data_IF_050092725744
#
_entry.id   IF_050092725744
#
_cell.length_a   1.000
_cell.length_b   1.000
_cell.length_c   1.000
_cell.angle_alpha   90.00
_cell.angle_beta   90.00
_cell.angle_gamma   90.00
#
_symmetry.space_group_name_H-M   'P 1'
#
loop_
_entity.id
_entity.type
_entity.pdbx_description
1 polymer ?
#
# COMPACT_ATOMS: atom_id res chain seq x y z
N UNK A 1 -1.56 11.83 13.69
CA UNK A 1 -0.28 12.40 13.43
C UNK A 1 0.67 11.35 13.10
N UNK A 2 0.86 10.81 12.08
CA UNK A 2 0.33 9.73 11.16
C UNK A 2 1.24 8.32 10.51
N UNK A 3 0.84 7.36 10.33
CA UNK A 3 1.78 6.19 9.61
C UNK A 3 2.77 6.71 8.58
N UNK A 4 2.38 7.97 7.86
CA UNK A 4 3.51 8.43 7.00
C UNK A 4 4.73 9.04 7.59
N UNK A 5 5.12 9.53 8.76
CA UNK A 5 6.19 9.89 9.45
C UNK A 5 6.67 8.98 10.25
N UNK A 6 6.44 7.29 10.92
CA UNK A 6 6.48 6.33 11.47
C UNK A 6 7.24 5.60 10.56
N UNK A 7 6.75 5.52 9.05
CA UNK A 7 7.89 5.08 8.10
C UNK A 7 9.38 5.31 8.20
N UNK A 8 9.84 6.28 8.60
CA UNK A 8 10.96 6.80 8.50
C UNK A 8 11.45 6.76 9.84
N UNK A 9 11.23 6.30 10.53
CA UNK A 9 11.51 6.10 11.82
C UNK A 9 12.18 4.99 12.60
N UNK A 10 12.30 3.65 11.57
CA UNK A 10 11.96 2.34 11.94
C UNK A 10 13.26 1.89 12.16
N UNK A 11 13.82 1.12 13.68
CA UNK A 11 14.89 0.89 14.15
C UNK A 11 15.05 -0.52 14.25
N UNK A 12 14.17 -1.54 14.12
CA UNK A 12 14.14 -2.89 14.41
C UNK A 12 13.24 -3.66 13.52
N UNK A 13 13.48 -4.69 13.32
CA UNK A 13 12.47 -5.84 12.81
C UNK A 13 10.85 -5.34 13.60
N UNK A 14 10.96 -5.51 15.13
CA UNK A 14 9.44 -5.30 15.72
C UNK A 14 8.91 -3.79 15.27
N UNK A 15 9.75 -2.89 15.03
CA UNK A 15 9.17 -1.58 14.85
C UNK A 15 8.81 -1.98 13.41
N UNK A 16 9.23 -2.58 12.59
CA UNK A 16 8.94 -2.60 10.80
C UNK A 16 7.38 -3.19 11.03
N UNK A 17 7.33 -4.65 11.72
CA UNK A 17 6.24 -5.34 12.13
C UNK A 17 5.43 -4.53 12.33
N UNK A 18 5.64 -4.17 13.13
CA UNK A 18 4.12 -3.37 14.58
C UNK A 18 3.42 -2.24 13.45
N UNK A 19 4.36 -1.16 12.79
CA UNK A 19 4.12 -0.52 11.79
C UNK A 19 3.36 -1.33 10.24
N UNK A 20 4.06 -2.05 9.95
CA UNK A 20 3.49 -2.86 8.74
C UNK A 20 1.89 -3.33 9.13
N UNK A 21 1.70 -4.11 10.02
CA UNK A 21 0.32 -4.17 10.94
C UNK A 21 -0.77 -3.10 11.16
N UNK A 22 0.05 -2.24 11.57
CA UNK A 22 -0.95 -0.76 11.73
C UNK A 22 -1.08 -0.08 9.57
N UNK A 23 -0.18 -0.10 8.93
CA UNK A 23 -0.42 0.26 7.69
C UNK A 23 -1.76 -0.51 6.97
N UNK A 24 -0.99 -1.97 7.53
CA UNK A 24 -2.41 -3.25 6.90
C UNK A 24 -3.83 -2.79 7.47
N UNK A 25 -4.19 -2.37 9.14
CA UNK A 25 -5.47 -1.80 9.35
C UNK A 25 -5.96 -0.35 8.86
N UNK A 26 -4.63 0.35 8.16
CA UNK A 26 -5.26 1.86 7.85
C UNK A 26 -5.95 1.08 6.59
N UNK A 27 -4.77 0.79 5.68
CA UNK A 27 -5.11 0.61 4.35
C UNK A 27 -7.19 -0.63 4.19
N UNK A 28 -7.13 -1.44 5.60
CA UNK A 28 -8.38 -2.15 5.74
C UNK A 28 -9.38 -1.37 5.51
N UNK A 29 -9.17 -0.22 6.35
CA UNK A 29 -10.15 0.77 6.66
C UNK A 29 -10.88 1.66 5.21
N UNK A 30 -9.60 2.03 4.67
CA UNK A 30 -9.63 3.02 4.01
C UNK A 30 -9.68 2.90 2.60
N UNK A 31 -9.71 1.48 2.35
CA UNK A 31 -9.61 1.39 0.64
C UNK A 31 -10.34 -0.05 0.41
N UNK A 32 -11.71 0.43 0.28
CA UNK A 32 -12.92 -0.26 -0.34
C UNK A 32 -12.78 -1.61 -0.64
N UNK A 33 -11.82 -1.66 -2.06
CA UNK A 33 -11.36 -2.95 -2.42
C UNK A 33 -10.50 -3.66 -2.49
N UNK A 34 -9.65 -3.01 -1.24
CA UNK A 34 -8.55 -3.92 -0.37
C UNK A 34 -9.29 -4.62 0.64
N UNK A 35 -10.38 -3.77 1.53
CA UNK A 35 -11.03 -4.52 2.99
C UNK A 35 -12.20 -5.61 2.00
N UNK A 36 -12.64 -5.41 0.80
CA UNK A 36 -13.43 -6.42 0.22
C UNK A 36 -13.06 -7.50 -0.29
N UNK A 37 -11.98 -7.56 -0.67
CA UNK A 37 -10.37 -8.59 -0.99
C UNK A 37 -10.56 -8.90 0.33
N UNK A 38 -9.78 -8.45 1.32
CA UNK A 38 -9.73 -9.08 2.09
C UNK A 38 -10.64 -9.99 3.43
N UNK A 39 -12.11 -9.56 2.64
CA UNK A 39 -13.64 -10.28 3.95
C UNK A 39 -13.68 -11.93 3.23
N UNK A 40 -13.43 -11.01 1.66
CA UNK A 40 -13.77 -12.65 0.53
C UNK A 40 -12.74 -13.96 1.56
N UNK A 41 -11.23 -13.43 1.51
CA UNK A 41 -10.53 -14.16 2.39
C UNK A 41 -10.80 -14.51 3.73
N UNK A 42 -11.37 -14.31 4.34
CA UNK A 42 -11.73 -14.10 5.82
C UNK A 42 -10.84 -13.64 6.50
N UNK A 43 -9.69 -12.42 6.23
CA UNK A 43 -9.13 -11.97 6.29
C UNK A 43 -9.71 -10.47 7.07
N UNK A 44 -9.05 -10.47 8.28
CA UNK A 44 -9.88 -8.97 9.27
C UNK A 44 -8.72 -8.89 10.12
N UNK A 45 -9.29 -7.49 11.07
CA UNK A 45 -7.95 -7.41 12.09
C UNK A 45 -7.93 -7.65 13.03
N UNK A 46 -8.44 -9.45 13.08
CA UNK A 46 -8.01 -10.45 14.43
C UNK A 46 -7.79 -11.17 13.89
N UNK A 47 -7.59 -12.18 12.61
CA UNK A 47 -7.03 -13.22 12.02
C UNK A 47 -5.98 -12.91 11.42
N UNK A 48 -5.02 -11.63 11.47
CA UNK A 48 -3.95 -10.74 10.89
C UNK A 48 -3.06 -10.38 12.12
N UNK A 49 -2.01 -11.38 12.52
CA UNK A 49 -2.02 -11.04 13.79
C UNK A 49 0.17 -11.13 13.40
N UNK A 50 0.60 -10.98 12.10
CA UNK A 50 1.85 -11.12 11.87
C UNK A 50 1.72 -10.57 10.38
N UNK A 51 3.13 -10.40 9.99
CA UNK A 51 3.38 -9.34 8.42
C UNK A 51 2.79 -10.92 7.84
N UNK A 52 3.03 -12.17 8.11
CA UNK A 52 2.88 -13.50 6.79
C UNK A 52 1.25 -13.62 7.11
N UNK A 53 0.60 -13.25 7.55
CA UNK A 53 -1.04 -12.87 7.48
C UNK A 53 -1.56 -11.94 6.97
N UNK A 54 -0.75 -11.16 5.96
CA UNK A 54 -1.09 -9.94 5.54
C UNK A 54 -1.62 -10.20 4.08
N UNK A 55 -2.99 -10.63 3.32
CA UNK A 55 -3.09 -10.77 2.38
C UNK A 55 -2.66 -10.07 1.15
N UNK A 56 -2.14 -10.64 -0.04
CA UNK A 56 -1.18 -10.36 -0.84
C UNK A 56 -2.59 -9.78 -1.95
N UNK A 57 -2.59 -8.28 -2.43
CA UNK A 57 -3.28 -7.50 -3.26
C UNK A 57 -3.31 -8.62 -4.71
N UNK A 58 -3.81 -8.95 -5.76
CA UNK A 58 -3.28 -9.55 -6.84
C UNK A 58 -2.87 -8.25 -7.88
N UNK A 59 -2.25 -8.16 -8.93
CA UNK A 59 -2.26 -6.90 -9.51
C UNK A 59 -2.78 -6.41 -10.71
N UNK A 60 -3.97 -7.52 -10.85
CA UNK A 60 -5.50 -7.40 -12.26
C UNK A 60 -5.91 -6.47 -11.54
N UNK A 61 -5.97 -6.74 -10.06
CA UNK A 61 -6.87 -5.33 -9.38
C UNK A 61 -6.48 -3.68 -10.01
N UNK A 62 -5.24 -3.60 -10.08
CA UNK A 62 -4.83 -2.34 -10.57
C UNK A 62 -5.16 -1.95 -12.01
N UNK A 63 -5.20 -3.12 -12.44
CA UNK A 63 -5.88 -2.91 -14.11
C UNK A 63 -7.36 -2.23 -14.62
N UNK A 64 -8.44 -2.85 -13.00
CA UNK A 64 -9.59 -2.67 -13.42
C UNK A 64 -10.11 -2.16 -12.20
N UNK A 65 -9.31 -1.40 -11.55
CA UNK A 65 -10.16 -0.63 -9.64
C UNK A 65 -8.51 0.40 -9.88
N UNK A 66 -9.53 1.31 -8.88
CA UNK A 66 -8.87 2.72 -8.28
C UNK A 66 -8.58 2.14 -6.97
N UNK A 67 -7.33 1.98 -6.85
CA UNK A 67 -6.70 1.04 -5.45
C UNK A 67 -6.06 2.27 -4.61
N UNK A 68 -6.75 3.24 -3.86
CA UNK A 68 -6.48 4.08 -2.91
C UNK A 68 -7.10 4.30 -1.99
N UNK A 69 -6.68 5.49 -0.96
CA UNK A 69 -7.80 5.45 0.30
C UNK A 69 -8.24 7.17 -0.19
N UNK A 70 -7.58 7.93 -1.31
CA UNK A 70 -7.99 9.21 -1.35
C UNK A 70 -8.31 9.11 -3.13
N UNK A 71 -9.41 9.76 -3.55
CA UNK A 71 -9.92 9.91 -4.89
C UNK A 71 -9.18 11.14 -5.68
N UNK A 72 -8.57 12.19 -4.94
CA UNK A 72 -7.63 13.01 -5.48
C UNK A 72 -6.29 12.87 -5.64
N UNK A 73 -6.07 11.84 -6.63
CA UNK A 73 -4.43 11.54 -6.63
C UNK A 73 -3.47 12.67 -7.41
N UNK A 74 -2.49 13.31 -6.99
CA UNK A 74 -1.63 14.04 -7.16
C UNK A 74 -1.12 13.58 -8.75
N UNK A 75 -0.70 12.32 -8.99
CA UNK A 75 -0.02 11.70 -9.97
C UNK A 75 -0.86 10.26 -10.11
N UNK A 76 -0.36 9.70 -11.34
CA UNK A 76 -0.60 8.27 -11.98
C UNK A 76 0.16 7.43 -12.49
N UNK A 77 0.93 6.71 -11.63
CA UNK A 77 1.96 6.02 -12.07
C UNK A 77 1.25 4.74 -13.17
N UNK A 78 2.07 4.22 -14.50
CA UNK A 78 1.47 3.08 -15.35
C UNK A 78 2.60 2.10 -15.33
N UNK A 79 2.20 0.97 -15.83
CA UNK A 79 3.12 -0.09 -15.95
C UNK A 79 3.52 0.17 -17.79
N UNK A 80 4.52 -0.65 -18.02
CA UNK A 80 5.32 -0.12 -19.38
C UNK A 80 4.68 -0.83 -20.32
N UNK A 81 3.59 -1.69 -20.36
CA UNK A 81 2.77 -2.60 -20.67
C UNK A 81 3.23 -2.97 -22.03
N UNK A 82 2.72 -4.23 -22.95
CA UNK A 82 2.96 -4.45 -23.79
C UNK A 82 1.76 -4.05 -24.86
N UNK A 83 1.93 -3.98 -26.25
CA UNK A 83 0.98 -3.50 -27.17
C UNK A 83 -0.45 -4.39 -27.60
N UNK A 84 -1.24 -3.51 -26.79
CA UNK A 84 -2.67 -4.35 -26.86
C UNK A 84 -3.23 -4.61 -25.44
N UNK A 85 -2.33 -4.22 -24.29
CA UNK A 85 -2.61 -4.78 -22.31
C UNK A 85 -3.19 -3.17 -21.67
N UNK A 86 -4.08 -3.83 -21.03
CA UNK A 86 -4.41 -3.12 -19.85
C UNK A 86 -3.17 -2.59 -19.10
N UNK A 87 -3.05 -1.53 -19.28
CA UNK A 87 -1.84 -1.36 -17.83
C UNK A 87 -2.43 -1.24 -16.28
N UNK A 88 -1.96 -1.80 -15.73
CA UNK A 88 -1.85 -1.06 -14.16
C UNK A 88 -2.04 0.31 -14.47
N UNK A 89 -2.70 0.95 -13.36
CA UNK A 89 -2.40 2.18 -12.89
C UNK A 89 -2.15 2.35 -11.27
N UNK A 90 -1.14 2.67 -10.22
CA UNK A 90 -1.00 3.20 -9.17
C UNK A 90 -1.08 4.66 -9.03
N UNK A 91 -2.55 5.18 -8.37
CA UNK A 91 -3.00 6.52 -7.56
C UNK A 91 -1.94 7.26 -6.29
N UNK A 92 -1.00 8.00 -6.62
CA UNK A 92 -0.53 8.59 -5.82
C UNK A 92 -1.26 9.86 -5.27
N UNK A 93 -1.52 9.61 -3.52
CA UNK A 93 -1.92 10.81 -3.14
C UNK A 93 -1.03 11.79 -2.60
N UNK A 94 0.19 11.48 -2.46
CA UNK A 94 1.01 12.75 -1.47
C UNK A 94 2.16 12.37 -2.87
N UNK A 95 2.92 12.71 -3.22
CA UNK A 95 3.92 13.16 -4.24
C UNK A 95 5.17 13.07 -3.94
N UNK A 96 4.81 14.15 -2.33
CA UNK A 96 6.41 14.31 -1.73
C UNK A 96 6.70 12.82 -0.71
N UNK A 97 5.51 12.80 -0.30
CA UNK A 97 6.08 11.16 0.53
C UNK A 97 6.42 10.30 -0.21
N UNK A 98 5.85 9.89 -1.50
CA UNK A 98 6.50 9.02 -2.39
C UNK A 98 8.23 9.17 -2.44
N UNK A 99 8.13 10.37 -3.01
CA UNK A 99 9.69 11.00 -3.41
C UNK A 99 10.64 11.03 -2.48
N UNK A 100 10.48 11.19 -0.69
CA UNK A 100 11.11 10.99 0.33
C UNK A 100 11.61 9.73 0.48
N UNK A 101 10.52 8.92 0.64
CA UNK A 101 10.76 7.80 0.53
C UNK A 101 11.83 6.93 -0.06
N UNK A 102 11.87 7.48 -1.70
CA UNK A 102 12.64 6.72 -2.59
C UNK A 102 14.38 7.48 -2.40
N UNK A 103 14.52 8.52 -1.95
CA UNK A 103 15.35 9.37 -1.88
C UNK A 103 16.11 8.97 -0.28
N UNK A 104 15.44 9.05 0.66
CA UNK A 104 15.76 8.45 1.76
C UNK A 104 16.54 7.21 1.71
N UNK A 105 15.94 5.70 1.18
CA UNK A 105 16.21 4.67 0.80
C UNK A 105 17.61 4.90 -0.12
N UNK A 106 17.50 5.97 -0.92
CA UNK A 106 19.04 5.88 -1.83
C UNK A 106 19.78 6.31 -1.24
N UNK A 107 19.91 7.37 -0.02
CA UNK A 107 20.77 7.38 0.91
C UNK A 107 21.74 6.35 2.24
N UNK A 108 20.85 5.66 2.25
CA UNK A 108 21.27 4.49 3.20
C UNK A 108 22.00 3.45 2.24
N UNK A 109 22.54 3.40 0.62
CA UNK A 109 23.54 2.36 0.10
C UNK A 109 23.93 3.61 -0.43
#
# INVERSE_FOLDING_TARGET
MGIKREIFNIKSLKDFETLALDVFQYQYRNIPIYQEFCNLLNCNNTSVNSIQDIPFLPIQFFKSHIISDDKNSETIFSSSGTTGSVLSKHYISDLNLYKESFTYAFQQF
#
